data_IF_640609541181
#
_entry.id   IF_640609541181
#
_cell.length_a   1.000
_cell.length_b   1.000
_cell.length_c   1.000
_cell.angle_alpha   90.00
_cell.angle_beta   90.00
_cell.angle_gamma   90.00
#
_symmetry.space_group_name_H-M   'P 1'
#
loop_
_entity.id
_entity.type
_entity.pdbx_description
1 polymer ?
#
# COMPACT_ATOMS: atom_id res chain seq x y z
N UNK A 1 -16.50 4.68 13.41
CA UNK A 1 -17.04 3.75 12.84
C UNK A 1 -17.82 3.92 11.87
N UNK A 2 -19.32 4.77 11.92
CA UNK A 2 -19.89 5.43 10.63
C UNK A 2 -18.78 5.60 8.95
N UNK A 3 -17.48 6.27 9.60
CA UNK A 3 -16.97 6.09 7.92
C UNK A 3 -16.38 5.05 6.96
N UNK A 4 -15.82 3.74 8.12
CA UNK A 4 -15.68 2.53 7.57
C UNK A 4 -16.66 1.66 7.10
N UNK A 5 -17.86 1.90 7.57
CA UNK A 5 -19.31 1.59 7.13
C UNK A 5 -19.52 1.94 5.58
N UNK A 6 -19.37 3.05 5.76
CA UNK A 6 -19.54 4.16 4.62
C UNK A 6 -18.81 4.02 3.70
N UNK A 7 -17.47 3.84 3.90
CA UNK A 7 -16.61 3.41 2.72
C UNK A 7 -16.67 2.14 2.52
N UNK A 8 -16.83 0.74 3.43
CA UNK A 8 -17.17 -0.17 2.76
C UNK A 8 -18.32 -0.55 1.82
N UNK A 9 -19.34 0.17 1.65
CA UNK A 9 -20.51 0.02 0.84
C UNK A 9 -19.71 0.72 -0.40
N UNK A 10 -19.29 1.89 -0.17
CA UNK A 10 -18.70 2.21 -1.61
C UNK A 10 -17.47 1.26 -2.25
N UNK A 11 -16.83 0.53 -1.88
CA UNK A 11 -16.29 0.19 -2.15
C UNK A 11 -16.63 -1.11 -2.88
N UNK A 12 -17.80 -1.83 -2.02
CA UNK A 12 -18.48 -2.49 -2.72
C UNK A 12 -19.75 -2.30 -4.14
N UNK A 13 -20.02 -1.19 -4.06
CA UNK A 13 -19.98 -0.44 -5.08
C UNK A 13 -19.16 -0.27 -6.39
N UNK A 14 -17.67 -0.12 -6.20
CA UNK A 14 -16.82 -0.25 -7.08
C UNK A 14 -16.54 -1.54 -7.19
N UNK A 15 -17.17 -2.35 -6.76
CA UNK A 15 -16.07 -3.64 -7.27
C UNK A 15 -15.45 -3.88 -8.52
N UNK A 16 -16.44 -3.53 -10.15
CA UNK A 16 -15.59 -3.76 -11.15
C UNK A 16 -13.95 -3.05 -10.98
N UNK A 17 -14.17 -1.71 -10.18
CA UNK A 17 -12.49 -1.13 -10.14
C UNK A 17 -11.63 -1.78 -9.09
N UNK A 18 -12.02 -3.01 -8.20
CA UNK A 18 -11.11 -3.74 -7.65
C UNK A 18 -11.08 -5.12 -8.58
N UNK A 19 -11.63 -5.48 -9.17
CA UNK A 19 -11.63 -6.74 -9.85
C UNK A 19 -11.05 -6.44 -11.51
N UNK A 20 -10.74 -5.01 -11.84
CA UNK A 20 -9.45 -4.59 -12.64
C UNK A 20 -8.00 -4.25 -12.17
N UNK A 21 -7.81 -3.59 -10.59
CA UNK A 21 -7.12 -3.96 -9.68
C UNK A 21 -6.28 -5.15 -9.72
N UNK A 22 -7.31 -5.99 -9.57
CA UNK A 22 -6.82 -7.61 -8.80
C UNK A 22 -6.14 -8.51 -10.24
N UNK A 23 -7.19 -7.76 -11.32
CA UNK A 23 -6.72 -8.56 -12.39
C UNK A 23 -4.99 -8.34 -12.74
N UNK A 24 -4.73 -7.22 -12.88
CA UNK A 24 -3.64 -6.65 -12.90
C UNK A 24 -2.47 -7.07 -12.72
N UNK A 25 -2.89 -7.34 -10.97
CA UNK A 25 -2.12 -7.71 -10.30
C UNK A 25 -1.70 -9.23 -10.25
N UNK A 26 -2.72 -10.27 -10.83
CA UNK A 26 -2.98 -11.51 -11.41
C UNK A 26 -1.81 -11.31 -12.73
N UNK A 27 -2.11 -10.48 -13.63
CA UNK A 27 -1.14 -10.95 -14.58
C UNK A 27 -0.09 -10.73 -14.04
N UNK A 28 0.55 -9.90 -13.67
CA UNK A 28 2.00 -9.71 -12.97
C UNK A 28 2.45 -10.66 -12.22
N UNK A 29 1.63 -11.22 -11.22
CA UNK A 29 1.84 -12.74 -10.72
C UNK A 29 2.26 -13.96 -11.70
N UNK A 30 1.30 -13.97 -12.63
CA UNK A 30 1.81 -15.05 -13.98
C UNK A 30 2.81 -14.87 -14.59
N UNK A 31 3.10 -13.15 -15.20
CA UNK A 31 4.64 -13.03 -15.11
C UNK A 31 5.96 -13.95 -14.41
N UNK A 32 5.76 -14.10 -13.06
CA UNK A 32 6.96 -14.68 -13.01
C UNK A 32 6.06 -15.66 -12.47
N UNK A 33 5.24 -16.66 -12.70
CA UNK A 33 4.52 -17.87 -12.29
C UNK A 33 5.32 -18.99 -13.54
N UNK A 34 5.15 -18.19 -14.45
CA UNK A 34 5.40 -19.19 -15.99
C UNK A 34 7.07 -19.21 -15.88
N UNK A 35 7.57 -18.17 -15.90
CA UNK A 35 9.11 -18.79 -15.94
C UNK A 35 9.84 -19.60 -14.46
N UNK A 36 9.03 -19.47 -13.45
CA UNK A 36 9.17 -20.13 -12.26
C UNK A 36 8.91 -21.67 -12.46
N UNK A 37 7.52 -21.86 -12.82
CA UNK A 37 7.38 -23.14 -13.46
C UNK A 37 8.08 -23.98 -14.84
N UNK A 38 8.71 -23.45 -15.62
CA UNK A 38 9.49 -23.44 -16.44
C UNK A 38 10.93 -23.92 -15.95
N UNK A 39 11.08 -23.66 -15.07
CA UNK A 39 12.26 -23.79 -14.46
C UNK A 39 12.32 -25.13 -13.63
N UNK A 40 11.43 -25.29 -12.83
CA UNK A 40 10.75 -26.30 -11.71
C UNK A 40 10.37 -27.59 -12.88
N UNK A 41 10.02 -27.35 -13.90
CA UNK A 41 9.67 -28.54 -14.43
C UNK A 41 10.84 -28.99 -15.50
N UNK A 42 12.01 -28.44 -15.84
CA UNK A 42 13.26 -28.66 -16.29
C UNK A 42 14.13 -29.51 -15.32
N UNK A 43 14.24 -29.42 -13.99
CA UNK A 43 14.80 -29.85 -13.03
C UNK A 43 13.96 -30.87 -12.42
N UNK A 44 12.66 -30.99 -12.33
CA UNK A 44 12.01 -32.31 -11.73
C UNK A 44 12.51 -33.48 -12.68
N UNK A 45 12.56 -33.03 -14.07
CA UNK A 45 13.29 -34.00 -15.05
C UNK A 45 14.15 -34.84 -14.72
N UNK A 46 15.17 -34.10 -13.82
CA UNK A 46 16.57 -34.24 -13.55
C UNK A 46 17.02 -35.22 -12.24
N UNK A 47 15.80 -34.86 -11.28
CA UNK A 47 15.93 -35.47 -9.89
C UNK A 47 14.95 -35.35 -9.38
N UNK A 48 14.42 -36.68 -8.55
CA UNK A 48 13.26 -36.88 -7.97
C UNK A 48 13.65 -36.55 -6.29
N UNK A 49 14.68 -36.18 -5.86
CA UNK A 49 14.88 -35.39 -4.71
C UNK A 49 14.19 -33.99 -4.30
N UNK A 50 13.70 -33.69 -5.38
CA UNK A 50 12.99 -32.42 -5.63
C UNK A 50 11.59 -32.62 -4.87
N UNK A 51 11.03 -33.33 -5.16
CA UNK A 51 9.92 -34.16 -4.38
C UNK A 51 9.77 -33.90 -2.82
N UNK A 52 10.88 -34.53 -2.23
CA UNK A 52 11.33 -34.03 -1.23
C UNK A 52 10.44 -32.98 0.28
N UNK A 53 10.96 -31.57 -0.87
CA UNK A 53 10.59 -30.35 -0.84
C UNK A 53 8.40 -30.32 -0.35
N UNK A 54 8.27 -31.59 -1.04
CA UNK A 54 6.74 -31.19 -0.70
C UNK A 54 6.01 -32.09 0.48
N UNK A 55 7.26 -32.25 1.16
CA UNK A 55 6.44 -32.98 2.21
C UNK A 55 7.41 -32.36 3.80
N UNK A 56 8.31 -31.45 3.12
CA UNK A 56 8.71 -30.27 4.44
C UNK A 56 10.29 -29.58 4.22
N UNK A 57 9.98 -28.41 4.64
CA UNK A 57 11.57 -27.52 4.35
C UNK A 57 12.54 -28.43 4.24
N UNK A 58 13.73 -28.78 3.11
CA UNK A 58 14.70 -29.52 3.44
C UNK A 58 16.02 -28.37 2.89
N UNK A 59 16.83 -28.34 4.08
CA UNK A 59 18.13 -27.20 3.38
C UNK A 59 18.80 -27.73 2.25
N UNK A 60 19.11 -29.18 2.81
CA UNK A 60 20.38 -29.68 1.82
C UNK A 60 19.77 -29.80 0.23
N UNK A 61 18.48 -30.13 0.34
CA UNK A 61 17.52 -30.30 -1.14
C UNK A 61 17.48 -28.69 -1.96
N UNK A 62 17.39 -27.89 -1.30
CA UNK A 62 17.61 -26.02 -1.49
C UNK A 62 18.41 -26.06 -1.71
N UNK A 63 19.79 -26.45 -0.86
CA UNK A 63 20.86 -25.76 -1.35
C UNK A 63 21.83 -26.34 -2.72
N UNK A 64 21.00 -27.52 -3.25
CA UNK A 64 21.91 -28.60 -3.70
C UNK A 64 20.89 -28.23 -5.05
N UNK A 65 19.88 -27.91 -5.43
CA UNK A 65 19.03 -27.05 -5.93
C UNK A 65 19.58 -25.79 -6.55
N UNK A 66 19.91 -24.52 -5.53
CA UNK A 66 20.15 -23.35 -5.74
C UNK A 66 21.98 -23.49 -6.44
N UNK A 67 22.58 -24.65 -6.16
CA UNK A 67 23.95 -25.19 -6.47
C UNK A 67 23.86 -25.04 -8.24
N UNK A 68 22.87 -26.45 -8.16
CA UNK A 68 22.70 -26.67 -9.86
C UNK A 68 21.98 -25.63 -10.54
N UNK A 69 20.94 -25.46 -10.04
CA UNK A 69 20.08 -24.61 -11.24
C UNK A 69 20.13 -22.66 -10.76
N UNK A 70 21.88 -22.93 -9.77
CA UNK A 70 21.97 -20.99 -9.54
C UNK A 70 21.72 -19.83 -10.91
N UNK A 71 22.04 -20.29 -11.74
CA UNK A 71 22.01 -19.38 -12.93
C UNK A 71 19.91 -18.98 -13.41
N UNK A 72 19.67 -20.58 -13.49
CA UNK A 72 17.86 -20.13 -13.90
C UNK A 72 17.18 -19.22 -12.85
N UNK A 73 17.71 -19.90 -11.12
CA UNK A 73 17.15 -18.90 -10.40
C UNK A 73 17.80 -17.67 -9.84
N UNK A 74 18.73 -17.28 -10.19
CA UNK A 74 19.68 -15.98 -10.36
C UNK A 74 18.14 -14.86 -11.53
N UNK A 75 18.25 -15.44 -12.46
CA UNK A 75 17.52 -14.76 -13.50
C UNK A 75 16.10 -14.69 -13.35
N UNK A 76 15.29 -15.62 -12.75
CA UNK A 76 14.02 -15.62 -11.74
C UNK A 76 13.90 -14.41 -10.38
N UNK A 77 14.74 -14.79 -9.56
CA UNK A 77 14.90 -13.82 -9.13
C UNK A 77 15.26 -11.94 -9.72
N UNK A 78 15.92 -11.87 -10.37
CA UNK A 78 15.76 -10.58 -11.36
C UNK A 78 14.95 -10.07 -11.74
N UNK A 79 14.11 -10.99 -12.66
CA UNK A 79 12.42 -11.00 -12.74
C UNK A 79 11.60 -10.52 -11.86
N UNK A 80 11.56 -11.76 -10.58
CA UNK A 80 10.78 -10.62 -9.83
C UNK A 80 11.02 -9.29 -8.93
N UNK A 81 12.70 -8.80 -9.15
CA UNK A 81 12.98 -7.82 -8.40
C UNK A 81 12.28 -7.04 -9.68
N UNK A 82 12.11 -6.88 -10.64
CA UNK A 82 11.91 -5.72 -11.82
C UNK A 82 10.46 -5.74 -11.32
N UNK A 83 9.41 -6.72 -11.93
CA UNK A 83 8.02 -6.74 -10.85
C UNK A 83 7.64 -6.45 -9.97
N UNK A 84 8.53 -6.20 -8.93
CA UNK A 84 8.21 -5.82 -7.80
C UNK A 84 7.99 -4.15 -8.17
N UNK A 85 9.19 -3.58 -8.65
CA UNK A 85 9.10 -2.05 -8.68
C UNK A 85 8.26 -1.61 -9.71
N UNK A 86 7.66 -2.55 -10.49
CA UNK A 86 6.63 -2.22 -11.54
C UNK A 86 5.14 -2.15 -10.95
N UNK A 87 5.32 -3.41 -9.89
CA UNK A 87 3.86 -3.40 -8.83
C UNK A 87 4.06 -1.94 -8.25
N UNK A 88 4.90 -1.69 -7.61
CA UNK A 88 5.06 -0.41 -6.88
C UNK A 88 4.74 0.74 -7.76
N UNK A 89 5.13 1.04 -9.24
CA UNK A 89 4.86 2.07 -9.87
C UNK A 89 3.77 1.85 -10.22
N UNK A 90 2.72 1.11 -10.54
CA UNK A 90 1.39 0.44 -10.69
C UNK A 90 0.40 0.72 -9.37
N UNK A 91 0.88 0.61 -8.51
CA UNK A 91 0.15 1.07 -6.91
C UNK A 91 -0.13 2.66 -6.97
N UNK A 92 1.39 3.49 -7.33
CA UNK A 92 0.95 4.64 -7.44
C UNK A 92 0.42 4.97 -8.34
N UNK A 93 0.31 5.14 -9.84
CA UNK A 93 -0.30 5.15 -10.59
C UNK A 93 -2.36 4.90 -10.75
N UNK A 94 -2.38 3.95 -9.91
CA UNK A 94 -3.61 3.47 -9.73
C UNK A 94 -4.26 4.04 -8.40
N UNK A 95 -3.94 4.56 -7.69
CA UNK A 95 -4.34 5.58 -6.42
C UNK A 95 -4.84 6.64 -7.25
N UNK A 96 -4.70 6.93 -8.33
CA UNK A 96 -5.10 8.67 -8.54
C UNK A 96 -6.31 8.07 -9.13
N UNK A 97 -6.49 7.06 -9.54
CA UNK A 97 -8.17 6.57 -10.19
C UNK A 97 -9.24 5.92 -9.17
N UNK A 98 -8.59 5.38 -7.88
CA UNK A 98 -9.15 5.23 -6.71
C UNK A 98 -9.62 6.49 -6.19
N UNK A 99 -8.69 7.50 -6.37
CA UNK A 99 -9.04 9.00 -5.17
C UNK A 99 -10.13 9.42 -6.21
N UNK A 100 -9.93 9.58 -7.54
CA UNK A 100 -10.83 10.13 -8.23
C UNK A 100 -12.55 9.62 -8.02
N UNK A 101 -12.73 8.06 -8.51
CA UNK A 101 -13.94 7.28 -8.08
C UNK A 101 -14.16 7.57 -6.47
N UNK A 102 -13.81 7.60 -5.83
CA UNK A 102 -14.14 8.31 -4.23
C UNK A 102 -14.79 9.88 -4.46
N UNK A 103 -14.36 10.18 -5.39
CA UNK A 103 -14.28 12.01 -5.42
C UNK A 103 -16.02 11.93 -6.11
N UNK A 104 -16.12 11.46 -7.22
CA UNK A 104 -17.07 11.40 -8.45
C UNK A 104 -18.33 10.73 -6.67
N UNK A 105 -18.04 9.31 -5.80
CA UNK A 105 -19.30 8.66 -5.10
C UNK A 105 -19.78 10.25 -3.99
N UNK A 106 -18.70 10.06 -3.75
CA UNK A 106 -18.90 11.71 -2.43
C UNK A 106 -20.09 12.53 -2.63
N UNK A 107 -19.56 13.36 -4.35
CA UNK A 107 -20.04 13.58 -4.95
C UNK A 107 -21.84 13.86 -5.39
N UNK A 108 -21.73 12.61 -5.73
CA UNK A 108 -23.68 12.11 -6.12
C UNK A 108 -23.90 11.72 -4.94
N UNK A 109 -23.55 11.76 -3.67
CA UNK A 109 -24.66 11.31 -2.01
C UNK A 109 -25.20 12.69 -1.75
N UNK A 110 -24.63 14.00 -2.58
CA UNK A 110 -24.76 15.71 -2.48
C UNK A 110 -26.05 15.43 -3.23
N UNK A 111 -26.54 14.70 -3.98
CA UNK A 111 -27.56 15.00 -5.39
C UNK A 111 -28.68 13.98 -4.79
N UNK A 112 -30.20 14.00 -5.19
CA UNK A 112 -30.69 13.23 -4.92
C UNK A 112 -30.90 11.97 -5.17
N UNK A 113 -31.37 10.65 -4.68
CA UNK A 113 -31.28 9.49 -4.35
C UNK A 113 -32.11 8.88 -6.19
N UNK A 114 -31.16 8.32 -7.00
CA UNK A 114 -31.52 7.78 -8.31
C UNK A 114 -30.38 7.78 -8.95
N UNK A 115 -29.13 8.32 -9.01
CA UNK A 115 -28.14 8.09 -10.07
C UNK A 115 -27.37 7.30 -9.13
N UNK A 116 -27.17 5.61 -9.44
CA UNK A 116 -26.05 5.16 -9.22
C UNK A 116 -25.36 4.85 -10.39
N UNK A 117 -24.13 5.58 -10.11
CA UNK A 117 -22.93 5.96 -10.87
C UNK A 117 -22.10 4.86 -11.75
N UNK A 118 -22.89 4.32 -12.70
CA UNK A 118 -21.78 2.65 -13.48
C UNK A 118 -20.53 3.18 -12.99
N UNK A 119 -19.43 2.00 -13.00
CA UNK A 119 -18.25 2.13 -13.49
C UNK A 119 -17.64 2.55 -14.82
N UNK A 120 -16.91 3.64 -14.72
CA UNK A 120 -16.47 3.96 -16.36
C UNK A 120 -15.12 3.68 -16.61
N UNK A 121 -14.64 2.62 -16.65
CA UNK A 121 -12.80 2.69 -17.00
C UNK A 121 -12.24 3.81 -17.84
N UNK A 122 -12.80 4.45 -18.36
CA UNK A 122 -11.87 5.79 -19.01
C UNK A 122 -11.78 6.87 -18.39
N UNK A 123 -12.52 6.89 -17.07
CA UNK A 123 -13.09 8.32 -16.15
C UNK A 123 -12.02 7.49 -14.99
N UNK A 124 -11.38 6.38 -15.26
CA UNK A 124 -10.28 5.71 -14.09
C UNK A 124 -8.72 5.92 -14.39
N UNK A 125 -8.99 5.43 -15.82
CA UNK A 125 -7.69 5.85 -16.42
C UNK A 125 -7.59 7.52 -16.76
N UNK A 126 -8.43 8.21 -16.40
CA UNK A 126 -8.05 9.57 -16.80
C UNK A 126 -7.48 10.05 -15.71
N UNK A 127 -8.53 9.90 -14.52
CA UNK A 127 -7.60 10.09 -13.12
C UNK A 127 -6.24 9.37 -12.87
N UNK A 128 -6.05 8.21 -13.01
CA UNK A 128 -4.94 7.87 -12.91
C UNK A 128 -3.70 8.91 -13.71
N UNK A 129 -3.79 9.19 -14.89
CA UNK A 129 -3.02 10.15 -15.80
C UNK A 129 -2.73 11.11 -15.85
N UNK A 130 -3.71 12.03 -14.84
CA UNK A 130 -4.04 13.32 -14.17
C UNK A 130 -3.05 13.47 -13.11
N UNK A 131 -3.30 12.39 -12.63
CA UNK A 131 -2.17 12.84 -10.48
C UNK A 131 -1.32 11.43 -10.74
N UNK A 132 -0.47 10.94 -11.49
CA UNK A 132 0.61 10.44 -11.56
C UNK A 132 1.49 11.02 -11.50
N UNK A 133 2.43 12.10 -11.74
CA UNK A 133 3.56 12.83 -11.40
C UNK A 133 3.18 13.54 -10.19
N UNK A 134 2.13 14.25 -9.83
CA UNK A 134 2.33 14.25 -8.27
C UNK A 134 1.77 13.62 -7.34
N UNK A 135 1.59 12.45 -7.49
CA UNK A 135 1.38 11.09 -6.49
C UNK A 135 3.03 10.80 -6.86
N UNK A 136 3.48 10.72 -7.79
CA UNK A 136 5.27 9.69 -8.08
C UNK A 136 6.01 11.02 -6.96
N UNK A 137 5.74 12.43 -7.21
CA UNK A 137 6.55 13.04 -6.68
C UNK A 137 6.80 12.70 -4.90
N UNK A 138 4.99 12.67 -4.49
CA UNK A 138 4.67 12.81 -3.02
C UNK A 138 5.28 10.79 -2.82
N UNK A 139 5.04 9.97 -3.82
CA UNK A 139 5.86 8.45 -3.17
C UNK A 139 7.34 9.20 -3.22
N UNK A 140 7.56 9.69 -3.89
CA UNK A 140 9.73 9.74 -3.54
C UNK A 140 9.90 10.67 -2.36
N UNK A 141 9.06 11.38 -1.73
CA UNK A 141 9.11 12.08 -0.63
C UNK A 141 9.25 11.25 0.26
N UNK A 142 7.75 10.77 0.81
CA UNK A 142 7.37 9.29 1.56
C UNK A 142 8.54 8.24 1.42
N UNK A 143 9.29 8.19 0.27
CA UNK A 143 10.38 7.12 0.39
C UNK A 143 11.32 7.69 1.05
N UNK A 144 11.60 9.01 0.98
CA UNK A 144 12.66 9.69 0.90
C UNK A 144 13.40 9.47 2.92
N UNK A 145 11.78 10.05 3.36
CA UNK A 145 11.25 10.11 4.83
C UNK A 145 11.61 8.61 5.37
N UNK A 146 11.20 7.54 4.48
CA UNK A 146 11.28 5.91 5.02
C UNK A 146 12.45 5.91 5.21
N UNK A 147 13.46 5.79 4.27
CA UNK A 147 15.01 5.41 4.31
C UNK A 147 15.85 6.39 4.97
N UNK A 148 15.37 7.51 5.71
CA UNK A 148 16.39 8.18 6.62
C UNK A 148 15.71 7.77 8.29
N UNK A 149 14.41 6.92 8.03
CA UNK A 149 13.79 6.81 9.32
C UNK A 149 14.75 5.52 9.36
N UNK A 150 14.70 4.13 8.22
CA UNK A 150 15.07 2.89 8.56
C UNK A 150 17.19 3.30 8.98
N UNK A 151 17.78 4.28 7.74
CA UNK A 151 19.09 4.46 8.05
C UNK A 151 19.27 5.02 10.06
N UNK A 152 18.30 5.55 10.86
CA UNK A 152 17.98 6.05 12.30
C UNK A 152 18.01 4.68 13.17
N UNK A 153 17.28 4.12 12.90
CA UNK A 153 17.18 2.81 13.40
C UNK A 153 18.38 1.66 13.01
N UNK A 154 18.73 2.07 11.85
CA UNK A 154 19.67 1.01 11.80
C UNK A 154 21.04 1.32 12.83
N UNK A 155 21.58 2.91 12.61
CA UNK A 155 22.19 2.96 13.81
C UNK A 155 22.21 2.86 14.81
N UNK A 156 20.32 3.23 15.43
CA UNK A 156 20.12 2.88 17.09
C UNK A 156 20.45 0.93 17.19
N UNK A 157 20.15 0.77 16.07
CA UNK A 157 20.47 -1.05 16.36
C UNK A 157 21.51 -1.53 16.73
N UNK A 158 22.68 -1.09 15.82
CA UNK A 158 24.06 -1.43 16.01
C UNK A 158 24.15 -0.75 17.46
N UNK A 159 23.93 0.69 18.21
CA UNK A 159 24.33 0.82 19.40
C UNK A 159 23.68 0.06 20.39
N UNK A 160 22.52 -0.31 20.23
CA UNK A 160 21.67 -0.84 21.20
C UNK A 160 22.47 -2.58 20.79
N UNK A 161 22.65 -3.39 19.65
CA UNK A 161 23.16 -4.74 19.61
C UNK A 161 24.83 -4.84 20.11
N UNK A 162 25.20 -3.56 20.42
CA UNK A 162 26.70 -3.51 20.76
C UNK A 162 26.20 -3.52 22.61
N UNK A 163 25.54 -3.00 22.78
CA UNK A 163 25.26 -2.68 24.10
C UNK A 163 24.83 -3.79 24.92
N UNK A 164 24.23 -4.74 24.46
CA UNK A 164 23.40 -6.60 24.51
C UNK A 164 24.39 -7.21 24.01
N UNK A 165 25.39 -7.45 23.63
CA UNK A 165 26.55 -7.97 23.22
C UNK A 165 27.35 -8.11 24.37
N UNK A 166 26.96 -7.34 25.48
CA UNK A 166 28.15 -7.62 26.97
C UNK A 166 27.27 -8.18 27.77
N UNK A 167 25.39 -8.42 27.79
CA UNK A 167 24.73 -8.53 28.67
C UNK A 167 24.54 -10.06 28.74
N UNK A 168 25.31 -10.98 30.11
CA UNK A 168 25.20 -12.31 30.20
C UNK A 168 23.46 -13.30 29.85
N UNK A 169 23.05 -12.57 29.80
CA UNK A 169 20.98 -13.58 29.95
C UNK A 169 21.26 -13.61 28.05
N UNK A 170 20.44 -14.53 27.64
CA UNK A 170 19.73 -14.41 26.46
C UNK A 170 18.35 -14.09 25.96
N UNK A 171 17.55 -14.24 27.20
CA UNK A 171 16.26 -13.65 27.77
C UNK A 171 16.50 -11.63 27.57
N UNK A 172 17.27 -11.21 28.49
CA UNK A 172 17.44 -9.80 28.33
C UNK A 172 17.42 -9.67 26.82
N UNK A 173 18.55 -10.29 25.61
CA UNK A 173 18.64 -10.30 24.41
C UNK A 173 17.61 -9.87 24.03
N UNK A 174 16.61 -11.07 23.54
CA UNK A 174 15.41 -11.41 22.99
C UNK A 174 14.35 -10.30 23.54
N UNK A 175 14.43 -9.55 24.93
CA UNK A 175 13.09 -8.91 24.95
C UNK A 175 13.65 -7.47 24.86
N UNK A 176 14.97 -6.94 24.31
CA UNK A 176 15.61 -5.67 24.12
C UNK A 176 14.96 -5.78 22.11
N UNK A 177 15.46 -7.03 21.83
CA UNK A 177 15.13 -7.13 20.72
C UNK A 177 13.49 -6.72 20.09
N UNK A 178 12.83 -7.42 20.85
CA UNK A 178 11.28 -7.39 20.57
C UNK A 178 10.93 -6.02 20.51
N UNK A 179 11.23 -5.30 22.16
CA UNK A 179 11.02 -3.93 21.75
C UNK A 179 11.74 -2.99 20.80
N UNK A 180 12.91 -3.24 20.76
CA UNK A 180 13.06 -2.38 19.38
C UNK A 180 12.59 -2.55 17.89
N UNK A 181 12.46 -3.78 17.44
CA UNK A 181 11.70 -4.46 16.43
C UNK A 181 9.92 -3.63 16.56
N UNK A 182 9.56 -3.71 17.71
CA UNK A 182 8.32 -3.25 17.74
C UNK A 182 8.16 -1.63 17.46
N UNK A 183 9.15 -0.42 18.12
CA UNK A 183 9.39 0.67 18.03
C UNK A 183 9.77 0.76 16.21
N UNK A 184 10.43 0.00 16.00
CA UNK A 184 10.38 0.88 14.17
C UNK A 184 9.32 0.16 13.31
N UNK A 185 8.64 -1.05 13.96
CA UNK A 185 7.42 -1.06 12.99
C UNK A 185 6.49 -0.05 13.61
N UNK A 186 6.07 0.54 14.51
CA UNK A 186 5.80 1.69 14.75
C UNK A 186 5.73 2.83 13.94
N UNK A 187 7.06 3.40 14.14
CA UNK A 187 7.63 4.59 13.53
C UNK A 187 7.36 4.30 12.26
N UNK A 188 7.74 3.46 11.39
CA UNK A 188 7.27 2.81 9.53
C UNK A 188 6.09 3.10 9.52
N UNK A 189 5.24 2.07 10.24
CA UNK A 189 3.77 2.30 9.89
C UNK A 189 3.51 3.90 10.55
N UNK A 190 3.19 4.51 11.23
CA UNK A 190 2.85 5.85 11.57
C UNK A 190 3.42 6.73 9.76
N UNK A 191 4.64 6.38 9.63
CA UNK A 191 5.07 7.24 8.64
C UNK A 191 4.14 7.36 7.17
N UNK A 192 4.49 5.44 7.08
CA UNK A 192 3.78 4.73 6.04
C UNK A 192 1.90 5.66 5.64
N UNK A 193 0.92 5.80 6.87
CA UNK A 193 -0.41 6.14 7.26
C UNK A 193 -0.02 7.62 6.61
N UNK A 194 0.84 8.46 7.43
CA UNK A 194 1.13 10.01 7.04
C UNK A 194 1.23 9.99 5.79
N UNK A 195 1.79 9.06 4.38
CA UNK A 195 2.25 8.97 2.95
C UNK A 195 0.64 8.91 2.57
N UNK A 196 -0.06 7.89 3.58
CA UNK A 196 -1.27 7.90 2.44
C UNK A 196 -2.51 9.01 2.79
N UNK A 197 -2.43 9.34 4.10
CA UNK A 197 -2.96 11.07 4.24
C UNK A 197 -2.52 11.68 3.10
N UNK A 198 -1.45 11.88 3.41
CA UNK A 198 -0.77 13.17 1.91
C UNK A 198 -1.30 12.81 0.85
N UNK A 199 -1.57 11.91 0.16
CA UNK A 199 -1.63 11.03 -1.09
C UNK A 199 -3.43 11.71 -1.17
N UNK A 200 -4.16 11.78 -0.11
CA UNK A 200 -5.69 12.51 -0.18
C UNK A 200 -5.52 14.03 -0.15
N UNK A 201 -4.87 14.62 0.55
CA UNK A 201 -4.82 15.81 0.51
C UNK A 201 -3.29 16.20 -0.38
N UNK A 202 -2.74 16.16 -1.07
CA UNK A 202 -2.24 16.32 -2.10
C UNK A 202 -3.70 16.49 -3.57
N UNK A 203 -4.58 15.19 -3.69
CA UNK A 203 -5.75 15.46 -4.56
C UNK A 203 -6.81 16.49 -4.31
N UNK A 204 -7.30 16.25 -2.72
CA UNK A 204 -8.30 17.46 -2.57
C UNK A 204 -7.86 18.52 -3.01
N UNK A 205 -6.53 19.39 -2.29
CA UNK A 205 -6.09 20.55 -2.03
C UNK A 205 -5.59 21.06 -3.59
N UNK A 206 -5.13 19.78 -4.80
CA UNK A 206 -4.64 20.22 -5.74
C UNK A 206 -2.90 20.81 -5.88
N UNK A 207 -2.64 20.60 -4.75
CA UNK A 207 -1.50 20.80 -4.23
C UNK A 207 -0.17 20.84 -4.80
N UNK A 208 0.80 21.70 -5.51
CA UNK A 208 1.84 21.59 -6.50
C UNK A 208 2.55 20.90 -5.41
N UNK A 209 3.05 21.05 -4.39
CA UNK A 209 4.24 20.99 -3.19
C UNK A 209 4.33 19.53 -2.64
N UNK A 210 4.87 18.34 -2.72
CA UNK A 210 4.44 16.92 -2.22
C UNK A 210 5.19 17.27 -0.97
N UNK A 211 6.10 17.90 -0.74
CA UNK A 211 6.64 18.40 0.56
C UNK A 211 5.87 19.07 1.86
N UNK A 212 4.95 19.66 1.32
CA UNK A 212 4.13 20.81 1.70
C UNK A 212 3.14 19.60 2.35
N UNK A 213 2.31 18.98 1.07
CA UNK A 213 1.37 18.04 1.14
C UNK A 213 1.59 16.80 2.57
N UNK A 214 3.04 16.83 2.53
CA UNK A 214 3.41 15.89 3.67
C UNK A 214 3.69 16.16 4.59
N UNK A 215 3.88 17.11 4.95
CA UNK A 215 3.87 18.14 6.25
C UNK A 215 2.78 18.37 6.53
N UNK A 216 1.89 18.57 6.38
CA UNK A 216 0.33 18.70 6.37
C UNK A 216 -0.28 17.55 6.92
N UNK A 217 -0.26 16.85 5.80
CA UNK A 217 -0.49 14.79 6.57
C UNK A 217 -0.08 14.74 7.86
N UNK A 218 1.19 15.36 7.75
CA UNK A 218 2.03 14.80 9.29
C UNK A 218 1.27 15.66 10.42
N UNK A 219 1.13 17.23 10.32
CA UNK A 219 0.29 17.46 11.14
C UNK A 219 -0.93 17.26 11.57
N UNK A 220 -1.57 16.70 11.04
CA UNK A 220 -3.21 16.38 10.49
C UNK A 220 -3.48 14.67 11.38
N UNK A 221 -2.20 13.80 11.31
CA UNK A 221 -2.12 12.74 11.35
C UNK A 221 -2.00 12.73 13.09
N UNK A 222 -0.65 13.65 13.30
CA UNK A 222 0.09 13.41 14.90
C UNK A 222 -1.17 14.69 15.20
N UNK A 223 -1.97 15.13 15.23
CA UNK A 223 -3.34 16.07 16.18
C UNK A 223 -4.18 15.02 16.30
N UNK A 224 -5.02 13.93 15.37
CA UNK A 224 -5.55 13.14 15.49
C UNK A 224 -5.16 11.70 15.71
N UNK A 225 -3.91 11.33 16.07
CA UNK A 225 -3.51 10.42 16.16
C UNK A 225 -4.86 9.22 16.72
N UNK A 226 -4.84 9.35 17.39
CA UNK A 226 -5.44 8.26 18.20
C UNK A 226 -6.47 7.73 17.06
N UNK A 227 -7.39 8.38 16.41
CA UNK A 227 -8.46 8.21 15.46
C UNK A 227 -7.55 8.28 14.02
N UNK A 228 -6.25 8.53 13.68
CA UNK A 228 -6.19 8.37 12.23
C UNK A 228 -5.20 7.20 11.99
N UNK A 229 -4.12 7.15 12.98
CA UNK A 229 -3.48 6.02 13.22
C UNK A 229 -3.94 4.55 13.66
N UNK A 230 -4.71 4.97 15.39
CA UNK A 230 -5.43 3.83 15.48
C UNK A 230 -6.42 3.10 14.68
N UNK A 231 -6.89 4.02 13.18
CA UNK A 231 -7.90 3.25 12.46
C UNK A 231 -6.77 2.40 11.23
N UNK A 232 -5.43 3.15 11.26
CA UNK A 232 -4.35 2.23 10.19
C UNK A 232 -4.58 1.43 10.92
N UNK A 233 -3.79 1.17 12.39
CA UNK A 233 -3.25 -0.17 12.63
C UNK A 233 -5.23 -0.86 13.25
N UNK A 234 -5.75 -0.97 12.61
CA UNK A 234 -7.29 -1.58 12.52
C UNK A 234 -6.99 -2.19 11.54
N UNK A 235 -6.77 -1.76 10.30
CA UNK A 235 -6.94 -2.33 9.22
C UNK A 235 -5.82 -2.87 8.56
N UNK A 236 -4.28 -2.63 9.47
CA UNK A 236 -2.99 -3.72 9.28
C UNK A 236 -3.43 -5.11 10.26
N UNK A 237 -4.17 -4.66 11.23
CA UNK A 237 -4.34 -5.96 12.49
C UNK A 237 -5.75 -6.91 11.19
N UNK A 238 -6.84 -6.38 10.69
CA UNK A 238 -7.23 -6.99 9.40
C UNK A 238 -6.49 -7.67 8.51
N UNK A 239 -5.72 -6.63 8.20
CA UNK A 239 -4.87 -8.25 7.07
C UNK A 239 -3.81 -8.68 7.32
N UNK A 240 -3.72 -8.70 8.68
CA UNK A 240 -2.24 -9.71 9.22
C UNK A 240 -3.39 -10.63 9.81
N UNK A 241 -4.06 -10.44 10.07
CA UNK A 241 -5.36 -11.80 10.44
C UNK A 241 -5.90 -12.64 9.49
N UNK A 242 -6.18 -12.21 8.50
CA UNK A 242 -6.51 -12.83 6.86
C UNK A 242 -5.35 -13.44 6.38
N UNK A 243 -4.40 -12.87 6.76
CA UNK A 243 -2.51 -13.63 6.26
C UNK A 243 -2.49 -14.86 7.26
N UNK A 244 -2.67 -14.42 8.48
CA UNK A 244 -2.64 -15.57 9.48
C UNK A 244 -3.57 -16.60 9.57
N UNK A 245 -5.03 -16.46 8.79
CA UNK A 245 -6.04 -17.70 8.83
C UNK A 245 -5.52 -18.14 7.33
N UNK A 246 -4.81 -17.53 6.49
CA UNK A 246 -4.55 -18.17 5.20
C UNK A 246 -3.40 -19.53 5.74
N UNK A 247 -2.37 -18.85 6.29
CA UNK A 247 -1.75 -20.00 6.65
C UNK A 247 -1.86 -21.34 7.72
N UNK A 248 -3.24 -20.64 9.13
CA UNK A 248 -3.48 -21.98 9.24
C UNK A 248 -4.66 -22.65 7.94
N UNK A 249 -5.19 -22.12 7.51
CA UNK A 249 -5.81 -23.17 6.38
C UNK A 249 -4.68 -23.91 5.23
N UNK A 250 -3.61 -23.61 4.98
CA UNK A 250 -2.44 -24.53 4.48
C UNK A 250 -2.08 -24.93 5.57
N UNK A 251 -1.99 -25.40 6.45
CA UNK A 251 -1.23 -26.22 7.73
C UNK A 251 -2.09 -27.48 7.88
N UNK A 252 -3.63 -27.15 7.57
CA UNK A 252 -4.66 -27.93 7.50
C UNK A 252 -5.11 -28.86 6.23
N UNK A 253 -4.71 -28.05 5.18
CA UNK A 253 -4.68 -28.61 4.07
C UNK A 253 -3.42 -29.52 3.75
N UNK A 254 -3.71 -31.17 3.66
CA UNK A 254 -2.35 -32.01 3.17
C UNK A 254 -2.66 -31.71 1.42
N UNK A 255 -1.11 -31.70 0.84
CA UNK A 255 -1.75 -31.65 -0.03
C UNK A 255 -1.09 -33.45 -1.16
N UNK A 256 -2.10 -33.75 -0.85
CA UNK A 256 -2.56 -35.35 -1.84
C UNK A 256 -2.70 -35.85 -3.13
N UNK A 257 -2.97 -34.50 -3.95
CA UNK A 257 -3.82 -34.42 -5.30
C UNK A 257 -3.96 -33.62 -5.87
N UNK A 258 -4.02 -33.87 -7.11
CA UNK A 258 -4.19 -32.26 -8.06
C UNK A 258 -5.83 -31.18 -7.84
N UNK A 259 -6.51 -32.16 -7.10
CA UNK A 259 -7.78 -31.29 -6.83
C UNK A 259 -7.69 -29.93 -5.54
N UNK A 260 -6.31 -30.47 -4.97
CA UNK A 260 -6.05 -29.87 -2.91
C UNK A 260 -5.17 -28.60 -3.51
N UNK A 261 -4.18 -29.52 -4.94
CA UNK A 261 -3.38 -28.03 -5.38
C UNK A 261 -4.58 -26.73 -5.75
N UNK A 262 -5.83 -27.16 -6.26
CA UNK A 262 -6.43 -25.83 -7.21
C UNK A 262 -7.28 -25.53 -6.22
N UNK A 263 -7.66 -26.02 -4.44
CA UNK A 263 -8.23 -25.38 -3.87
C UNK A 263 -7.52 -24.71 -3.18
N UNK A 264 -6.03 -24.90 -2.87
CA UNK A 264 -5.09 -24.22 -2.57
C UNK A 264 -5.20 -22.87 -3.25
N UNK A 265 -4.76 -22.72 -4.64
CA UNK A 265 -4.90 -21.60 -5.30
C UNK A 265 -5.72 -21.03 -5.42
N UNK A 266 -6.97 -21.45 -5.43
CA UNK A 266 -8.53 -20.85 -5.16
C UNK A 266 -8.39 -19.88 -4.00
N UNK A 267 -7.75 -20.62 -2.86
CA UNK A 267 -7.69 -20.00 -1.09
C UNK A 267 -6.36 -18.76 -1.21
N UNK A 268 -5.27 -19.12 -2.19
CA UNK A 268 -4.65 -18.04 -2.51
C UNK A 268 -5.04 -16.85 -3.20
N UNK A 269 -6.33 -16.94 -4.17
CA UNK A 269 -6.24 -16.08 -5.48
C UNK A 269 -7.72 -15.42 -4.30
N UNK A 270 -8.14 -15.35 -3.51
CA UNK A 270 -8.75 -14.81 -2.27
C UNK A 270 -8.35 -13.83 -1.64
N UNK A 271 -7.04 -14.86 -1.36
CA UNK A 271 -6.27 -13.88 -0.01
C UNK A 271 -5.71 -12.58 -0.63
N UNK A 272 -5.47 -12.94 -2.25
CA UNK A 272 -5.00 -11.58 -2.78
C UNK A 272 -6.05 -10.47 -3.19
N UNK A 273 -7.20 -11.22 -3.72
CA UNK A 273 -8.69 -10.28 -3.89
C UNK A 273 -9.18 -9.59 -2.86
N UNK A 274 -9.23 -10.32 -0.90
CA UNK A 274 -9.15 -9.60 -0.08
C UNK A 274 -7.80 -8.61 0.34
N UNK A 275 -6.92 -8.70 0.22
CA UNK A 275 -5.66 -7.42 0.47
C UNK A 275 -6.05 -6.48 -0.61
N UNK A 276 -6.25 -6.74 -2.15
CA UNK A 276 -6.59 -5.53 -2.76
C UNK A 276 -8.10 -4.60 -2.37
N UNK A 277 -9.11 -5.44 -1.85
CA UNK A 277 -10.08 -4.86 -1.33
C UNK A 277 -10.00 -4.22 -0.22
N UNK A 278 -8.84 -4.87 0.96
CA UNK A 278 -8.84 -3.90 2.05
C UNK A 278 -7.97 -2.63 1.72
N UNK A 279 -7.13 -2.81 1.02
CA UNK A 279 -6.31 -1.16 0.29
C UNK A 279 -7.40 -0.57 -0.11
N UNK A 280 -8.34 -0.54 -0.75
CA UNK A 280 -9.68 0.34 -1.36
C UNK A 280 -10.41 0.83 -0.27
N UNK A 281 -10.64 -0.46 0.45
CA UNK A 281 -11.12 0.15 1.62
C UNK A 281 -10.82 1.04 2.31
N UNK A 282 -9.34 1.16 3.04
CA UNK A 282 -8.13 1.92 3.87
C UNK A 282 -8.52 3.09 2.84
N UNK A 283 -8.13 3.85 1.94
CA UNK A 283 -8.16 4.81 0.99
C UNK A 283 -9.67 5.51 0.91
N UNK A 284 -10.97 4.65 0.85
CA UNK A 284 -11.83 5.63 1.01
C UNK A 284 -12.28 5.63 2.67
N UNK A 285 -12.03 4.85 3.14
CA UNK A 285 -12.26 4.92 4.79
C UNK A 285 -11.28 6.76 5.47
N UNK A 286 -9.89 6.72 4.80
CA UNK A 286 -9.08 7.54 4.97
C UNK A 286 -9.11 8.83 4.24
N UNK A 287 -9.76 8.91 2.96
CA UNK A 287 -10.93 10.06 2.44
C UNK A 287 -12.02 10.12 3.31
N UNK A 288 -13.06 9.46 3.72
CA UNK A 288 -13.95 10.22 3.79
C UNK A 288 -13.44 10.65 5.81
N UNK A 289 -12.47 10.52 5.77
CA UNK A 289 -12.31 11.07 7.02
C UNK A 289 -11.94 12.36 7.17
N UNK A 290 -10.62 12.16 5.79
CA UNK A 290 -10.10 13.96 5.57
C UNK A 290 -11.02 14.89 5.71
N UNK A 291 -12.43 14.44 5.02
CA UNK A 291 -13.45 15.22 4.52
C UNK A 291 -14.29 15.60 5.91
N UNK A 292 -14.30 14.28 6.97
CA UNK A 292 -15.39 15.17 8.21
C UNK A 292 -14.30 15.90 9.21
N UNK A 293 -12.73 16.05 8.82
CA UNK A 293 -12.21 16.69 9.77
C UNK A 293 -12.13 18.24 9.55
N UNK A 294 -12.43 19.25 10.51
CA UNK A 294 -12.11 21.06 10.32
C UNK A 294 -11.38 20.82 9.65
N UNK A 295 -10.96 22.25 8.08
CA UNK A 295 -9.86 22.32 7.51
C UNK A 295 -9.52 23.32 8.39
N UNK A 296 -8.61 23.73 8.55
CA UNK A 296 -7.54 24.97 8.23
C UNK A 296 -8.49 25.79 7.21
N UNK A 297 -9.01 26.54 7.94
CA UNK A 297 -9.62 28.16 7.23
C UNK A 297 -8.32 28.35 5.57
N UNK A 298 -8.25 28.45 5.24
CA UNK A 298 -7.53 28.70 4.07
C UNK A 298 -7.70 30.03 4.14
N UNK A 299 -7.05 31.39 4.69
CA UNK A 299 -7.08 32.57 4.05
C UNK A 299 -6.90 32.64 2.92
N UNK A 300 -8.13 32.62 1.99
CA UNK A 300 -8.32 33.13 0.57
C UNK A 300 -7.37 34.71 0.71
N UNK A 301 -6.44 35.15 0.71
CA UNK A 301 -5.78 36.11 0.13
C UNK A 301 -6.57 37.15 -0.32
N UNK A 302 -6.87 38.21 0.44
CA UNK A 302 -8.42 38.97 -0.36
C UNK A 302 -7.77 39.59 -1.37
N UNK A 303 -8.72 39.31 -3.22
CA UNK A 303 -8.27 39.92 -4.03
C UNK A 303 -7.42 41.56 -3.84
N UNK A 304 -6.45 41.38 -3.97
CA UNK A 304 -5.81 42.42 -4.42
C UNK A 304 -6.88 43.91 -5.01
N UNK A 305 -7.71 44.56 -3.93
CA UNK A 305 -8.83 45.40 -5.03
C UNK A 305 -7.99 46.58 -5.65
N UNK A 306 -7.35 46.51 -6.66
CA UNK A 306 -6.44 47.75 -7.35
C UNK A 306 -7.61 48.89 -7.01
N UNK A 307 -6.48 49.91 -6.67
CA UNK A 307 -6.88 51.05 -6.34
C UNK A 307 -6.86 51.85 -7.45
N UNK A 308 -7.77 51.68 -8.74
CA UNK A 308 -7.84 52.12 -10.17
C UNK A 308 -8.97 52.93 -9.97
N UNK A 309 -9.29 53.60 -9.11
CA UNK A 309 -9.97 54.43 -9.22
C UNK A 309 -9.88 55.90 -8.54
N UNK A 310 -9.14 56.84 -8.75
CA UNK A 310 -8.65 58.50 -8.54
C UNK A 310 -7.50 59.14 -9.65
N UNK A 311 -7.84 58.84 -10.77
CA UNK A 311 -6.76 59.84 -11.56
C UNK A 311 -7.59 60.22 -12.57
N UNK A 312 -9.06 59.94 -12.74
CA UNK A 312 -9.57 60.99 -13.48
C UNK A 312 -10.46 61.96 -13.42
N UNK A 313 -10.58 62.75 -12.55
CA UNK A 313 -10.90 63.93 -11.93
C UNK A 313 -9.89 64.86 -12.10
N UNK A 314 -9.17 65.68 -12.93
CA UNK A 314 -8.39 66.37 -12.76
C UNK A 314 -8.14 66.87 -14.16
N UNK A 315 -8.60 67.04 -14.94
CA UNK A 315 -8.44 67.41 -16.45
C UNK A 315 -10.27 67.80 -16.87
N UNK A 316 -10.45 68.85 -16.41
CA UNK A 316 -11.71 70.17 -16.77
C UNK A 316 -11.80 70.34 -15.78
N UNK A 317 -11.15 72.21 -15.97
CA UNK A 317 -11.07 73.42 -15.54
C UNK A 317 -10.21 74.53 -16.29
#
# INVERSE_FOLDING_TARGET
MKHSTLAWRQTLASLPMVGLIYGLTLVLGLLVALPMYSTLTTEDQRSLTFLNLLHGFDYTVVSDFMNRSGAAVKAVFGLVRWLNLTYLFLTVFLTGGILLRFAQLSSLRARPAGMVSQFRAELFWDGCSQYVGRLFRLFGVTLLFVLVTAVIWLIIGILVGSAVSSSETERETIGVSLVFFALFALTTTLLLCIGDFAKIILFRDDAHGAFRAFGQAGRLVLRNLPRTYGLYLVFILIGTGCFALYFVLESLLTVDGWLMIAVLFVVQQVLIASRVTLKVWWLGTAYSLVQSLPQPVRQVSAPVTSTLSTESAKEDC
#
